data_IF_271180082125
#
_entry.id   IF_271180082125
#
_cell.length_a   1.000
_cell.length_b   1.000
_cell.length_c   1.000
_cell.angle_alpha   90.00
_cell.angle_beta   90.00
_cell.angle_gamma   90.00
#
_symmetry.space_group_name_H-M   'P 1'
#
loop_
_entity.id
_entity.type
_entity.pdbx_description
1 polymer ?
#
# COMPACT_ATOMS: atom_id res chain seq x y z
N UNK A 1 2.86 27.62 -29.72
CA UNK A 1 3.26 26.97 -28.13
C UNK A 1 3.42 25.70 -28.66
N UNK A 2 3.90 24.69 -28.96
CA UNK A 2 3.81 23.40 -29.17
C UNK A 2 4.48 22.40 -27.88
N UNK A 3 3.35 22.16 -27.08
CA UNK A 3 3.71 21.29 -25.88
C UNK A 3 4.15 20.04 -26.42
N UNK A 4 5.18 19.84 -25.64
CA UNK A 4 5.68 18.86 -26.13
C UNK A 4 5.39 17.25 -24.96
N UNK A 5 4.32 17.42 -24.40
CA UNK A 5 3.12 16.49 -23.60
C UNK A 5 2.16 16.57 -24.00
N UNK A 6 1.65 15.52 -24.29
CA UNK A 6 0.45 15.88 -24.83
C UNK A 6 -0.76 15.11 -23.63
N UNK A 7 -1.86 15.75 -23.11
CA UNK A 7 -2.39 16.45 -22.34
C UNK A 7 -2.62 14.98 -21.46
N UNK A 8 -2.69 13.83 -21.18
CA UNK A 8 -2.89 12.31 -20.87
C UNK A 8 -1.32 12.28 -19.79
N UNK A 9 -0.66 12.91 -20.85
CA UNK A 9 1.04 12.44 -20.31
C UNK A 9 1.45 13.74 -19.19
N UNK A 10 0.98 14.75 -19.26
CA UNK A 10 0.97 15.75 -18.38
C UNK A 10 0.18 15.50 -16.92
N UNK A 11 -0.71 14.88 -16.99
CA UNK A 11 -1.71 14.19 -15.73
C UNK A 11 -0.78 12.99 -15.21
N UNK A 12 -0.45 12.33 -15.86
CA UNK A 12 -0.02 11.16 -15.44
C UNK A 12 1.27 11.14 -14.80
N UNK A 13 2.28 12.02 -14.93
CA UNK A 13 3.50 13.16 -14.76
C UNK A 13 3.40 13.66 -13.42
N UNK A 14 2.54 14.64 -13.40
CA UNK A 14 1.71 15.09 -11.88
C UNK A 14 1.40 13.99 -11.13
N UNK A 15 0.39 12.74 -10.98
CA UNK A 15 -0.20 12.07 -10.49
C UNK A 15 0.88 10.95 -10.17
N UNK A 16 2.44 10.92 -10.83
CA UNK A 16 3.49 10.33 -10.32
C UNK A 16 4.29 10.91 -9.40
N UNK A 17 4.61 12.00 -10.04
CA UNK A 17 4.81 13.14 -8.96
C UNK A 17 4.61 13.14 -7.21
N UNK A 18 3.12 12.98 -7.23
CA UNK A 18 2.22 13.16 -6.32
C UNK A 18 2.01 11.98 -5.40
N UNK A 19 2.68 10.72 -6.19
CA UNK A 19 2.41 9.90 -5.71
C UNK A 19 3.99 9.30 -4.60
N UNK A 20 5.39 10.13 -5.71
CA UNK A 20 6.60 9.82 -4.89
C UNK A 20 6.68 10.79 -3.90
N UNK A 21 6.19 11.73 -3.60
CA UNK A 21 5.86 13.00 -2.39
C UNK A 21 5.16 12.38 -1.66
N UNK A 22 4.52 11.86 -1.74
CA UNK A 22 3.99 10.60 -0.35
C UNK A 22 4.07 10.01 0.00
N UNK A 23 4.76 9.12 -1.11
CA UNK A 23 5.81 7.91 -0.33
C UNK A 23 6.90 8.69 0.16
N UNK A 24 7.17 9.40 0.16
CA UNK A 24 8.94 10.15 0.61
C UNK A 24 8.10 10.74 1.90
N UNK A 25 7.11 11.49 2.37
CA UNK A 25 6.98 11.79 3.51
C UNK A 25 6.55 10.39 4.86
N UNK A 26 5.65 9.57 3.62
CA UNK A 26 5.38 8.74 4.72
C UNK A 26 7.04 7.95 5.51
N UNK A 27 7.71 7.69 4.45
CA UNK A 27 8.83 7.11 4.59
C UNK A 27 9.55 7.61 6.01
N UNK A 28 9.91 9.29 5.64
CA UNK A 28 10.25 10.32 6.40
C UNK A 28 9.59 10.25 7.66
N UNK A 29 8.21 9.86 8.10
CA UNK A 29 7.47 10.00 9.35
C UNK A 29 7.89 8.55 10.00
N UNK A 30 8.15 7.59 9.46
CA UNK A 30 8.49 6.00 9.98
C UNK A 30 9.68 6.41 10.36
N UNK A 31 10.84 6.54 9.56
CA UNK A 31 12.28 6.61 10.16
C UNK A 31 12.14 7.50 11.37
N UNK A 32 11.36 8.90 11.17
CA UNK A 32 11.39 9.71 12.34
C UNK A 32 11.30 9.00 14.03
N UNK A 33 10.09 7.65 14.24
CA UNK A 33 10.14 7.21 15.08
C UNK A 33 10.79 5.94 15.41
N UNK A 34 11.63 5.37 16.22
CA UNK A 34 11.89 4.74 16.91
C UNK A 34 11.77 3.17 16.99
N UNK A 35 12.40 2.94 16.45
CA UNK A 35 12.10 1.03 16.03
C UNK A 35 10.86 0.47 17.69
N UNK A 36 9.94 -0.70 17.74
CA UNK A 36 9.18 -0.75 18.61
C UNK A 36 9.20 -2.79 17.81
N UNK A 37 9.10 -3.18 19.05
CA UNK A 37 8.58 -4.72 18.96
C UNK A 37 7.27 -5.21 18.51
N UNK A 38 7.58 -5.95 17.29
CA UNK A 38 5.98 -6.08 17.10
C UNK A 38 5.16 -7.29 17.07
N UNK A 39 4.04 -7.65 17.64
CA UNK A 39 3.25 -8.48 18.09
C UNK A 39 4.04 -9.56 16.77
N UNK A 40 4.68 -11.20 17.38
CA UNK A 40 5.15 -11.70 16.56
C UNK A 40 4.38 -12.67 16.02
N UNK A 41 3.06 -12.63 16.19
CA UNK A 41 1.91 -13.81 15.46
C UNK A 41 1.69 -12.81 14.32
N UNK A 42 1.44 -11.50 14.17
CA UNK A 42 1.24 -10.70 13.24
C UNK A 42 2.59 -10.59 12.14
N UNK A 43 3.44 -10.65 12.81
CA UNK A 43 4.89 -10.00 11.83
C UNK A 43 5.17 -11.03 11.39
N UNK A 44 4.94 -12.83 11.93
CA UNK A 44 4.92 -14.11 11.28
C UNK A 44 3.77 -14.05 9.80
N UNK A 45 2.53 -13.59 10.18
CA UNK A 45 1.81 -13.86 9.25
C UNK A 45 1.64 -12.62 7.54
N UNK A 46 2.03 -11.87 8.27
CA UNK A 46 3.13 -10.50 7.25
C UNK A 46 4.33 -10.95 6.54
N UNK A 47 5.01 -11.53 7.25
CA UNK A 47 6.07 -12.05 6.73
C UNK A 47 5.93 -13.05 5.70
N UNK A 48 4.80 -14.28 5.88
CA UNK A 48 4.27 -15.21 4.97
C UNK A 48 3.96 -14.49 3.50
N UNK A 49 2.75 -13.56 4.05
CA UNK A 49 2.20 -13.11 2.40
C UNK A 49 3.42 -12.51 1.58
N UNK A 50 4.41 -11.53 2.55
CA UNK A 50 5.55 -10.81 1.63
C UNK A 50 6.35 -12.29 1.03
N UNK A 51 6.27 -13.08 2.06
CA UNK A 51 7.14 -14.01 0.69
C UNK A 51 6.49 -14.65 -0.47
N UNK A 52 5.36 -14.75 0.11
CA UNK A 52 4.50 -15.31 -1.06
C UNK A 52 4.77 -14.83 -2.43
N UNK A 53 4.46 -13.24 -1.78
CA UNK A 53 4.53 -12.22 -3.08
C UNK A 53 5.70 -12.23 -4.07
N UNK A 54 6.70 -12.18 -3.09
CA UNK A 54 8.45 -12.29 -3.60
C UNK A 54 8.27 -13.71 -4.97
N UNK A 55 7.81 -14.82 -4.48
CA UNK A 55 8.00 -15.97 -4.99
C UNK A 55 6.75 -15.84 -6.13
N UNK A 56 5.99 -15.34 -5.81
CA UNK A 56 4.79 -14.61 -7.06
C UNK A 56 5.74 -13.91 -8.23
N UNK A 57 6.58 -12.77 -7.88
CA UNK A 57 7.13 -12.13 -8.74
C UNK A 57 8.45 -12.92 -10.06
N UNK A 58 9.26 -13.51 -8.87
CA UNK A 58 10.36 -14.67 -9.22
C UNK A 58 10.10 -15.42 -9.91
N UNK A 59 9.11 -16.05 -9.49
CA UNK A 59 9.00 -17.70 -10.39
C UNK A 59 7.60 -17.86 -10.96
N UNK A 60 8.43 -17.15 -12.18
CA UNK A 60 7.43 -16.98 -14.16
C UNK A 60 7.46 -18.37 -14.80
N UNK A 61 8.31 -19.41 -14.38
CA UNK A 61 8.53 -20.23 -15.16
C UNK A 61 9.00 -21.37 -13.86
N UNK A 62 9.50 -22.46 -14.77
CA UNK A 62 9.23 -23.74 -14.20
C UNK A 62 11.29 -23.90 -13.83
N UNK A 63 11.93 -23.23 -14.76
CA UNK A 63 13.09 -23.26 -14.55
C UNK A 63 13.67 -22.15 -13.20
N UNK A 64 13.01 -21.28 -12.77
CA UNK A 64 12.98 -20.16 -12.01
C UNK A 64 12.74 -21.03 -10.45
N UNK A 65 12.14 -22.08 -10.61
CA UNK A 65 11.75 -22.64 -8.95
C UNK A 65 12.89 -22.55 -8.03
N UNK A 66 13.79 -23.83 -8.91
CA UNK A 66 15.01 -24.27 -8.56
C UNK A 66 16.55 -23.13 -8.06
N UNK A 67 16.09 -21.59 -9.17
CA UNK A 67 16.84 -20.80 -8.64
C UNK A 67 16.05 -20.39 -7.30
N UNK A 68 14.55 -20.09 -7.11
CA UNK A 68 14.31 -19.40 -5.65
C UNK A 68 14.28 -20.22 -4.73
N UNK A 69 14.23 -21.51 -4.65
CA UNK A 69 14.67 -22.52 -3.56
C UNK A 69 16.09 -22.43 -3.14
N UNK A 70 17.18 -22.20 -4.20
CA UNK A 70 18.64 -21.91 -3.97
C UNK A 70 18.66 -20.70 -2.77
N UNK A 71 17.96 -19.62 -3.23
CA UNK A 71 18.01 -18.42 -2.60
C UNK A 71 16.78 -18.46 -1.56
N UNK A 72 16.41 -19.51 -0.61
CA UNK A 72 15.19 -19.59 0.19
C UNK A 72 15.30 -18.62 1.61
N UNK A 73 16.53 -18.52 1.88
CA UNK A 73 16.80 -18.49 3.04
C UNK A 73 17.02 -16.52 2.85
N UNK A 74 17.70 -16.11 2.14
CA UNK A 74 17.65 -14.51 1.58
C UNK A 74 16.29 -14.29 1.09
N UNK A 75 15.29 -14.86 0.80
CA UNK A 75 14.23 -14.50 0.25
C UNK A 75 12.84 -14.52 1.91
N UNK A 76 13.46 -15.24 2.34
CA UNK A 76 12.84 -15.35 3.93
C UNK A 76 13.03 -13.51 4.37
N UNK A 77 14.54 -13.66 4.77
CA UNK A 77 15.11 -12.58 5.23
C UNK A 77 14.54 -11.24 4.93
N UNK A 78 14.61 -11.37 3.61
CA UNK A 78 14.05 -9.91 2.24
C UNK A 78 12.37 -9.89 3.18
N UNK A 79 11.52 -11.20 2.89
CA UNK A 79 10.32 -10.80 3.23
C UNK A 79 10.07 -10.17 4.80
N UNK A 80 10.79 -10.90 5.91
CA UNK A 80 10.36 -10.54 7.52
C UNK A 80 11.07 -8.81 7.27
N UNK A 81 12.16 -8.55 6.63
CA UNK A 81 12.45 -6.79 6.63
C UNK A 81 11.47 -6.53 5.70
N UNK A 82 10.91 -6.15 4.92
CA UNK A 82 9.62 -5.75 3.88
C UNK A 82 8.33 -6.23 4.94
N UNK A 83 7.99 -6.83 5.52
CA UNK A 83 6.86 -7.02 6.60
C UNK A 83 7.26 -6.45 8.07
N UNK A 84 7.99 -6.39 8.24
CA UNK A 84 8.50 -5.26 9.31
C UNK A 84 8.38 -4.08 8.92
N UNK A 85 8.97 -3.27 7.81
CA UNK A 85 8.87 -1.95 7.55
C UNK A 85 7.48 -1.89 7.33
N UNK A 86 6.55 -2.65 6.93
CA UNK A 86 5.09 -2.02 6.20
C UNK A 86 4.17 -2.39 7.46
N UNK A 87 4.21 -3.34 8.50
CA UNK A 87 3.71 -2.93 9.49
C UNK A 87 3.81 -1.80 10.51
N UNK A 88 5.32 -1.50 10.56
CA UNK A 88 5.84 -0.16 11.03
C UNK A 88 4.52 1.13 10.53
N UNK A 89 5.04 0.91 9.57
CA UNK A 89 4.51 2.45 8.67
C UNK A 89 2.51 1.88 9.03
N UNK A 90 2.29 0.88 8.98
CA UNK A 90 0.87 0.80 9.89
C UNK A 90 0.57 1.29 10.54
N UNK A 91 1.08 0.64 11.87
CA UNK A 91 0.86 1.13 12.86
C UNK A 91 1.30 2.66 13.22
N UNK A 92 2.33 3.30 12.57
CA UNK A 92 2.57 4.61 12.89
C UNK A 92 1.36 5.69 12.60
N UNK A 93 1.17 5.23 11.00
CA UNK A 93 0.08 6.11 10.41
C UNK A 93 -1.55 5.84 11.23
N UNK A 94 -1.63 4.78 11.64
CA UNK A 94 -2.90 4.65 12.45
C UNK A 94 -2.72 4.74 14.07
N UNK A 95 -2.13 5.45 14.22
CA UNK A 95 -1.51 5.88 15.46
C UNK A 95 -1.69 7.45 15.14
N UNK A 96 -1.17 7.91 14.13
CA UNK A 96 -1.67 9.31 14.09
C UNK A 96 -2.71 9.76 13.08
N UNK A 97 -3.77 8.93 13.04
CA UNK A 97 -4.96 8.73 12.67
C UNK A 97 -6.07 9.08 13.77
N UNK A 98 -5.89 8.08 14.84
CA UNK A 98 -6.52 8.12 16.10
C UNK A 98 -6.15 9.44 16.99
N UNK A 99 -5.22 10.14 16.85
CA UNK A 99 -4.36 11.18 17.68
C UNK A 99 -5.39 12.11 16.95
N UNK A 100 -5.47 12.43 15.73
CA UNK A 100 -5.80 13.51 14.93
C UNK A 100 -7.44 13.61 14.36
N UNK A 101 -8.07 12.52 14.83
CA UNK A 101 -9.67 11.85 14.38
C UNK A 101 -9.88 11.86 12.56
N UNK A 102 -8.84 11.55 12.21
CA UNK A 102 -8.97 11.16 11.06
C UNK A 102 -9.97 9.56 10.90
N UNK A 103 -10.45 10.21 10.39
CA UNK A 103 -11.55 8.64 9.58
C UNK A 103 -12.24 8.17 8.38
N UNK A 104 -12.22 7.12 7.85
CA UNK A 104 -12.62 6.74 6.77
C UNK A 104 -14.22 7.02 6.88
N UNK A 105 -14.85 7.83 5.55
CA UNK A 105 -16.24 7.21 5.86
C UNK A 105 -17.11 6.15 4.72
N UNK A 106 -18.17 5.81 4.48
CA UNK A 106 -18.87 4.77 3.44
C UNK A 106 -18.88 5.49 2.18
N UNK A 107 -18.76 7.12 2.20
CA UNK A 107 -18.86 7.55 0.74
C UNK A 107 -17.65 7.52 0.04
N UNK A 108 -16.66 7.67 0.92
CA UNK A 108 -14.90 7.49 0.20
C UNK A 108 -14.88 6.07 0.26
N UNK A 109 -15.30 5.32 0.64
CA UNK A 109 -14.78 3.81 0.22
C UNK A 109 -15.90 3.49 -0.79
N UNK A 110 -17.23 3.84 -0.67
CA UNK A 110 -18.02 3.32 -2.41
C UNK A 110 -16.81 4.24 -3.40
N UNK A 111 -16.47 5.38 -3.31
CA UNK A 111 -16.03 6.19 -4.38
C UNK A 111 -14.81 5.05 -4.65
N UNK A 112 -14.39 5.16 -3.86
CA UNK A 112 -12.80 4.12 -3.97
C UNK A 112 -13.37 2.69 -5.04
N UNK A 113 -14.38 1.98 -4.42
CA UNK A 113 -14.85 1.24 -5.10
C UNK A 113 -15.43 1.26 -6.89
N UNK A 114 -16.04 2.60 -6.80
CA UNK A 114 -16.52 2.85 -8.12
C UNK A 114 -15.53 2.99 -9.42
N UNK A 115 -14.25 4.09 -8.63
CA UNK A 115 -12.89 3.96 -9.62
C UNK A 115 -12.54 2.75 -9.57
N UNK A 116 -12.12 1.94 -8.96
CA UNK A 116 -11.56 0.78 -9.41
C UNK A 116 -12.71 -0.14 -10.74
N UNK A 117 -13.90 0.12 -10.08
CA UNK A 117 -14.65 -0.37 -11.49
C UNK A 117 -14.67 0.25 -12.72
N UNK A 118 -14.04 1.54 -12.56
CA UNK A 118 -14.21 2.34 -13.70
C UNK A 118 -12.85 1.95 -15.13
N UNK A 119 -11.83 1.13 -13.76
CA UNK A 119 -10.33 1.44 -14.20
C UNK A 119 -10.28 -0.11 -14.43
N UNK A 120 -11.14 -0.89 -13.95
CA UNK A 120 -10.89 -2.51 -14.41
C UNK A 120 -11.90 -3.02 -15.31
N UNK A 121 -12.83 -2.18 -15.72
CA UNK A 121 -13.85 -2.41 -16.60
C UNK A 121 -14.96 -3.69 -15.82
N UNK A 122 -14.86 -3.62 -14.44
CA UNK A 122 -16.07 -4.61 -13.73
C UNK A 122 -16.93 -4.31 -13.34
N UNK A 123 -18.03 -5.22 -13.52
CA UNK A 123 -19.29 -4.51 -12.75
C UNK A 123 -19.23 -4.12 -11.36
N UNK A 124 -19.81 -2.99 -10.99
CA UNK A 124 -19.53 -2.77 -8.91
C UNK A 124 -20.22 -4.00 -8.50
N UNK A 125 -21.24 -4.66 -8.96
CA UNK A 125 -21.75 -5.96 -8.15
C UNK A 125 -21.24 -7.19 -7.88
N UNK A 126 -20.22 -7.11 -9.23
CA UNK A 126 -19.23 -8.40 -9.05
C UNK A 126 -17.55 -8.06 -8.23
N UNK A 127 -17.77 -6.96 -8.44
CA UNK A 127 -16.67 -6.07 -7.51
C UNK A 127 -16.68 -6.31 -5.64
N UNK A 128 -18.04 -5.75 -5.35
CA UNK A 128 -18.40 -6.05 -3.91
C UNK A 128 -18.20 -7.11 -3.43
N UNK A 129 -18.98 -8.15 -4.17
CA UNK A 129 -19.10 -9.33 -3.61
C UNK A 129 -17.95 -10.52 -3.51
N UNK A 130 -16.74 -9.93 -4.23
CA UNK A 130 -15.74 -10.20 -4.30
C UNK A 130 -14.83 -9.70 -3.12
N UNK A 131 -15.08 -8.30 -2.88
CA UNK A 131 -14.67 -7.72 -1.28
C UNK A 131 -15.38 -8.07 -0.29
N UNK A 132 -16.44 -8.78 -0.54
CA UNK A 132 -17.24 -9.44 0.66
C UNK A 132 -16.66 -10.63 1.30
N UNK A 133 -16.62 -11.66 -0.07
CA UNK A 133 -15.83 -12.70 0.12
C UNK A 133 -14.60 -12.94 0.62
N UNK A 134 -13.73 -12.10 0.11
CA UNK A 134 -12.00 -12.18 1.26
C UNK A 134 -11.66 -10.97 2.02
N UNK A 135 -12.70 -10.04 2.19
CA UNK A 135 -12.36 -9.12 3.24
C UNK A 135 -11.51 -7.89 2.93
N UNK A 136 -11.98 -7.75 1.79
CA UNK A 136 -11.02 -6.63 0.78
C UNK A 136 -11.54 -5.44 1.32
N UNK A 137 -12.82 -5.29 1.82
CA UNK A 137 -13.46 -3.80 2.30
C UNK A 137 -12.19 -3.25 3.34
N UNK A 138 -11.60 -3.78 3.89
CA UNK A 138 -10.93 -3.62 5.30
C UNK A 138 -9.57 -3.06 4.68
N UNK A 139 -9.02 -3.65 3.46
CA UNK A 139 -7.94 -3.51 2.64
C UNK A 139 -8.26 -1.90 2.43
N UNK A 140 -9.40 -1.66 1.59
CA UNK A 140 -9.67 -0.81 0.82
C UNK A 140 -9.75 0.68 2.12
N UNK A 141 -10.27 0.45 2.80
CA UNK A 141 -10.52 1.24 4.08
C UNK A 141 -9.46 1.78 5.07
N UNK A 142 -8.38 0.99 5.05
CA UNK A 142 -7.05 1.28 5.33
C UNK A 142 -5.89 1.90 4.29
N UNK A 143 -6.50 1.51 3.26
CA UNK A 143 -5.22 2.25 1.87
C UNK A 143 -5.89 3.90 2.01
N UNK A 144 -6.96 3.76 2.16
CA UNK A 144 -7.75 5.40 2.21
C UNK A 144 -7.11 6.15 3.58
N UNK A 145 -6.96 5.53 4.73
CA UNK A 145 -7.02 6.17 5.78
C UNK A 145 -5.32 6.44 6.03
N UNK A 146 -4.35 5.56 5.15
CA UNK A 146 -3.50 6.18 5.12
C UNK A 146 -2.89 7.21 4.32
N UNK A 147 -3.68 6.89 3.32
CA UNK A 147 -3.46 8.11 1.97
C UNK A 147 -3.69 9.59 2.88
N UNK A 148 -4.79 9.90 3.62
CA UNK A 148 -5.82 10.95 4.24
C UNK A 148 -4.53 11.40 5.70
N UNK A 149 -3.90 10.27 5.93
CA UNK A 149 -3.01 10.85 7.44
C UNK A 149 -1.70 11.53 6.63
N UNK A 150 -1.30 10.47 5.07
CA UNK A 150 -0.13 11.17 4.27
C UNK A 150 -0.34 12.55 4.11
N UNK A 151 -1.43 12.84 3.54
CA UNK A 151 -2.32 14.48 3.13
C UNK A 151 -2.01 15.06 3.49
N UNK A 152 -2.82 14.83 5.36
CA UNK A 152 -2.50 15.82 6.30
C UNK A 152 -1.26 16.08 7.28
N UNK A 153 -0.41 15.25 6.96
CA UNK A 153 1.25 15.68 7.23
C UNK A 153 1.79 16.17 6.16
N UNK A 154 1.29 16.14 4.32
CA UNK A 154 1.57 16.96 3.63
C UNK A 154 1.25 18.51 3.90
N UNK A 155 0.46 18.61 4.03
CA UNK A 155 -0.33 19.63 4.43
C UNK A 155 0.28 20.52 5.55
N UNK A 156 0.29 20.18 6.60
CA UNK A 156 1.29 20.12 7.80
C UNK A 156 2.53 20.53 7.31
N UNK A 157 3.05 19.84 6.70
CA UNK A 157 4.26 20.48 6.52
C UNK A 157 4.76 21.80 5.50
N UNK A 158 3.45 22.43 4.91
CA UNK A 158 3.32 23.44 4.01
C UNK A 158 3.49 24.70 4.92
N UNK A 159 2.67 24.26 5.94
CA UNK A 159 1.76 25.85 6.55
C UNK A 159 2.91 26.49 7.05
#
# INVERSE_FOLDING_TARGET
MFSIFGPNQLGNMISEMQAQVKSKIADQIVDSVKDFEMPKGILSMASQREFSRIADQLVRKEEDVEKFKADREKHLADAKAAAEKRLKKFFILRKIAATENITVTDEEVNMQIRQMCAYLGYKEKDVRQMLENNGGYSEIESDILMDKVITFAADQAQA
#
